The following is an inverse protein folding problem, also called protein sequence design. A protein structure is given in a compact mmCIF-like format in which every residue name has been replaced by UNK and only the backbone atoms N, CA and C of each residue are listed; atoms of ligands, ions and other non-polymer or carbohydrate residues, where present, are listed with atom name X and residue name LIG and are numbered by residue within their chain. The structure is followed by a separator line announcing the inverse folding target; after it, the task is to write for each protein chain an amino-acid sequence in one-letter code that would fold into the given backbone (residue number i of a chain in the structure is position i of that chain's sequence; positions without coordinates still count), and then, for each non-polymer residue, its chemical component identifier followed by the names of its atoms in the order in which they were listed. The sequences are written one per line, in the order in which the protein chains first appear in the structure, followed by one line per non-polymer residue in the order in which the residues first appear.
data_IF_733026871187
#
_entry.id   IF_733026871187
#
_cell.length_a   1.000
_cell.length_b   1.000
_cell.length_c   1.000
_cell.angle_alpha   90.00
_cell.angle_beta   90.00
_cell.angle_gamma   90.00
#
_symmetry.space_group_name_H-M   'P 1'
#
loop_
_entity.id
_entity.type
_entity.pdbx_description
1 polymer ?
#
# COMPACT_ATOMS: atom_id res chain seq x y z
N UNK A 1 42.95 0.14 -15.40
CA UNK A 1 42.32 -0.73 -14.39
C UNK A 1 41.11 0.20 -14.09
N UNK A 2 40.29 0.39 -14.85
CA UNK A 2 39.03 1.21 -14.75
C UNK A 2 38.15 0.38 -13.47
N UNK A 3 37.57 1.27 -12.63
CA UNK A 3 36.64 1.21 -11.69
C UNK A 3 35.38 0.83 -12.10
N UNK A 4 34.60 -0.32 -12.31
CA UNK A 4 33.28 -0.80 -12.32
C UNK A 4 32.15 0.35 -11.86
N UNK A 5 31.48 1.16 -12.51
CA UNK A 5 30.35 1.82 -11.64
C UNK A 5 29.88 0.87 -10.75
N UNK A 6 29.13 0.93 -9.63
CA UNK A 6 28.75 0.33 -8.82
C UNK A 6 27.31 0.20 -9.10
N UNK A 7 27.08 -1.08 -9.50
CA UNK A 7 25.70 -0.63 -10.30
C UNK A 7 24.53 -0.19 -8.77
N UNK A 8 23.61 1.04 -9.22
CA UNK A 8 22.99 1.74 -8.00
C UNK A 8 22.10 0.42 -7.85
N UNK A 9 22.54 -0.08 -6.87
CA UNK A 9 21.77 -1.08 -5.85
C UNK A 9 20.07 -0.77 -6.13
N UNK A 10 19.52 -1.78 -6.79
CA UNK A 10 18.20 -1.43 -6.69
C UNK A 10 17.31 -1.00 -5.88
N UNK A 11 16.95 -0.54 -5.32
CA UNK A 11 16.55 0.34 -3.98
C UNK A 11 15.02 0.32 -4.18
N UNK A 12 14.67 -0.32 -3.22
CA UNK A 12 13.21 -0.22 -3.44
C UNK A 12 12.94 0.59 -2.37
N UNK A 13 12.16 1.68 -2.99
CA UNK A 13 11.35 2.91 -2.85
C UNK A 13 10.67 2.83 -1.59
N UNK A 14 10.94 4.01 -0.82
CA UNK A 14 10.71 4.11 0.46
C UNK A 14 8.78 4.38 0.66
N UNK A 15 8.27 4.93 -0.34
CA UNK A 15 6.68 5.36 -0.71
C UNK A 15 6.19 4.12 -0.82
N UNK A 16 6.26 2.51 -0.79
CA UNK A 16 5.55 1.47 -0.51
C UNK A 16 5.20 1.61 0.71
N UNK A 17 5.76 1.89 2.06
CA UNK A 17 5.38 2.70 3.29
C UNK A 17 3.49 2.70 3.23
N UNK A 18 3.70 4.01 2.73
CA UNK A 18 2.39 4.98 2.33
C UNK A 18 1.70 4.10 1.69
N UNK A 19 1.56 3.28 0.66
CA UNK A 19 0.85 2.53 0.26
C UNK A 19 0.11 1.77 1.04
N UNK A 20 0.62 1.12 1.62
CA UNK A 20 0.42 -0.31 2.78
C UNK A 20 -0.61 0.46 3.82
N UNK A 21 -0.91 2.02 4.13
CA UNK A 21 -1.94 2.17 4.76
C UNK A 21 -2.96 2.39 4.21
N UNK A 22 -3.07 1.35 2.97
CA UNK A 22 -4.81 1.82 2.39
C UNK A 22 -5.82 1.13 3.13
N UNK A 23 -5.53 -0.08 4.07
CA UNK A 23 -7.11 -0.34 4.95
C UNK A 23 -7.40 0.53 5.87
N UNK A 24 -6.14 1.46 6.05
CA UNK A 24 -6.92 2.44 7.21
C UNK A 24 -8.05 2.99 7.13
N UNK A 25 -7.83 4.22 5.96
CA UNK A 25 -8.90 4.77 5.41
C UNK A 25 -10.41 4.16 5.58
N UNK A 26 -10.74 2.69 5.07
CA UNK A 26 -11.46 2.39 4.87
C UNK A 26 -11.97 2.33 6.31
N UNK A 27 -11.78 1.98 7.48
CA UNK A 27 -11.70 1.61 8.37
C UNK A 27 -12.32 2.71 9.80
N UNK A 28 -11.11 3.22 9.31
CA UNK A 28 -11.58 4.99 10.36
C UNK A 28 -12.98 5.39 9.53
N UNK A 29 -13.28 5.15 8.29
CA UNK A 29 -14.29 5.67 7.31
C UNK A 29 -15.69 5.19 8.50
N UNK A 30 -15.47 3.70 8.54
CA UNK A 30 -16.60 2.79 9.20
C UNK A 30 -16.91 3.35 10.54
N UNK A 31 -15.75 3.47 11.05
CA UNK A 31 -15.57 3.97 12.57
C UNK A 31 -16.36 5.21 12.50
N UNK A 32 -16.07 6.61 12.28
CA UNK A 32 -16.61 7.73 11.98
C UNK A 32 -18.21 7.22 11.53
N UNK A 33 -18.95 6.76 11.18
CA UNK A 33 -20.00 6.58 10.30
C UNK A 33 -20.98 5.75 12.06
N UNK A 34 -20.31 4.78 12.34
CA UNK A 34 -20.93 4.35 13.60
C UNK A 34 -21.12 5.05 14.76
N UNK A 35 -19.47 5.78 15.00
CA UNK A 35 -19.72 6.90 15.74
C UNK A 35 -20.96 8.23 15.50
N UNK A 36 -21.39 8.58 13.97
CA UNK A 36 -22.49 9.52 14.19
C UNK A 36 -23.45 8.56 14.35
N UNK A 37 -24.14 7.54 14.34
CA UNK A 37 -24.96 6.57 14.50
C UNK A 37 -25.36 6.67 15.69
N UNK A 38 -24.40 6.47 16.66
CA UNK A 38 -23.94 6.58 18.27
C UNK A 38 -24.79 8.00 18.85
N UNK A 39 -24.18 8.85 18.23
CA UNK A 39 -24.04 10.25 18.41
C UNK A 39 -25.29 10.63 18.40
N UNK A 40 -26.55 9.98 16.93
CA UNK A 40 -27.94 10.65 17.30
C UNK A 40 -28.69 10.11 17.86
N UNK A 41 -27.94 8.67 18.19
CA UNK A 41 -29.05 7.89 19.34
C UNK A 41 -28.72 8.37 20.81
N UNK A 42 -27.61 8.73 20.86
CA UNK A 42 -27.22 9.52 22.52
C UNK A 42 -27.92 11.05 22.72
N UNK A 43 -28.22 11.50 21.36
CA UNK A 43 -28.41 12.97 21.36
C UNK A 43 -30.50 12.70 21.71
N UNK A 44 -31.02 12.06 21.16
CA UNK A 44 -31.96 11.65 21.26
C UNK A 44 -32.57 11.33 22.65
N UNK A 45 -31.51 10.41 23.47
CA UNK A 45 -31.88 9.95 24.83
C UNK A 45 -31.44 10.99 25.59
N UNK A 46 -30.80 12.06 25.16
CA UNK A 46 -30.96 13.49 26.03
C UNK A 46 -29.39 13.13 26.64
N UNK A 47 -28.14 12.33 26.46
CA UNK A 47 -26.84 11.78 27.09
C UNK A 47 -25.53 13.02 26.11
N UNK A 48 -25.91 13.57 27.16
CA UNK A 48 -24.67 14.52 26.83
C UNK A 48 -23.18 13.88 26.72
N UNK A 49 -22.18 13.24 27.74
CA UNK A 49 -21.44 12.84 27.75
C UNK A 49 -21.22 11.80 26.46
N UNK A 50 -22.13 11.01 26.42
CA UNK A 50 -22.24 9.94 25.22
C UNK A 50 -22.00 10.80 23.79
N UNK A 51 -23.11 11.64 23.81
CA UNK A 51 -23.06 12.25 22.74
C UNK A 51 -21.85 13.28 22.80
N UNK A 52 -21.41 13.94 23.39
CA UNK A 52 -19.74 14.39 22.95
C UNK A 52 -18.63 13.47 23.00
N UNK A 53 -18.64 12.53 23.41
CA UNK A 53 -17.84 11.27 23.03
C UNK A 53 -17.86 10.63 21.83
N UNK A 54 -19.01 10.03 21.44
CA UNK A 54 -19.16 10.06 19.91
C UNK A 54 -19.18 10.82 18.85
N UNK A 55 -19.44 12.14 19.16
CA UNK A 55 -18.98 13.30 18.30
C UNK A 55 -17.85 13.18 18.39
N UNK A 56 -16.56 13.55 19.28
CA UNK A 56 -15.28 14.01 19.02
C UNK A 56 -14.55 12.56 18.41
N UNK A 57 -15.26 11.04 18.33
CA UNK A 57 -14.45 9.91 17.56
C UNK A 57 -15.00 9.93 16.11
N UNK A 58 -16.26 10.94 15.93
CA UNK A 58 -16.99 10.96 14.68
C UNK A 58 -15.75 11.84 14.17
N UNK A 59 -15.75 12.67 14.40
CA UNK A 59 -14.82 13.65 13.93
C UNK A 59 -13.11 13.37 13.58
N UNK A 60 -12.55 13.21 14.83
CA UNK A 60 -11.09 12.42 14.88
C UNK A 60 -11.12 11.54 13.65
N UNK A 61 -11.86 9.91 13.48
CA UNK A 61 -11.83 9.09 12.71
C UNK A 61 -12.42 9.62 10.97
N UNK A 62 -13.11 10.58 10.92
CA UNK A 62 -12.94 11.50 9.41
C UNK A 62 -12.35 12.36 9.28
N UNK A 63 -11.73 12.71 10.05
CA UNK A 63 -10.42 13.53 9.69
C UNK A 63 -9.01 12.58 9.28
N UNK A 64 -8.82 11.72 10.48
CA UNK A 64 -7.65 10.61 9.85
C UNK A 64 -7.95 9.89 8.95
N UNK A 65 -9.37 9.12 8.10
CA UNK A 65 -9.71 8.67 7.21
C UNK A 65 -9.56 9.67 6.08
N UNK A 66 -9.85 10.67 5.66
CA UNK A 66 -9.25 11.80 4.45
C UNK A 66 -7.54 11.81 4.92
N UNK A 67 -6.74 12.43 5.55
CA UNK A 67 -5.93 12.05 5.86
C UNK A 67 -4.65 10.72 5.27
N UNK A 68 -4.68 9.67 5.88
CA UNK A 68 -5.06 8.62 5.52
C UNK A 68 -4.84 8.11 3.95
N UNK A 69 -6.07 8.43 3.18
CA UNK A 69 -6.20 8.38 2.00
C UNK A 69 -5.09 9.24 1.04
N UNK A 70 -5.46 10.36 1.46
CA UNK A 70 -4.22 11.09 0.70
C UNK A 70 -2.61 10.87 1.07
N UNK A 71 -2.32 10.61 1.93
CA UNK A 71 -1.09 9.72 2.41
C UNK A 71 -0.66 8.07 0.98
N UNK A 72 -2.19 7.58 1.10
CA UNK A 72 -2.06 6.29 0.45
C UNK A 72 -1.89 6.85 -1.53
N UNK A 73 -2.73 8.12 -1.31
CA UNK A 73 -2.99 8.23 -3.43
C UNK A 73 -1.67 8.93 -3.70
N UNK A 74 -0.99 9.88 -2.81
CA UNK A 74 0.41 10.53 -3.03
C UNK A 74 1.57 9.51 -3.00
N UNK A 75 1.36 8.53 -2.01
CA UNK A 75 2.54 7.38 -1.71
C UNK A 75 2.41 6.65 -3.58
N UNK A 76 1.02 6.20 -3.49
CA UNK A 76 0.90 5.50 -4.45
C UNK A 76 1.29 5.81 -6.04
N UNK A 77 1.27 7.10 -6.69
CA UNK A 77 1.97 8.03 -7.53
C UNK A 77 3.02 8.13 -7.28
N UNK A 78 3.80 8.05 -6.18
CA UNK A 78 5.29 8.04 -5.89
C UNK A 78 5.46 7.17 -6.16
N UNK A 79 5.26 5.86 -5.59
CA UNK A 79 5.88 4.82 -5.79
C UNK A 79 5.61 4.14 -7.55
N UNK A 80 4.62 4.65 -8.15
CA UNK A 80 4.60 4.54 -9.56
C UNK A 80 5.54 4.93 -9.99
N UNK A 81 5.50 6.28 -10.07
CA UNK A 81 6.85 7.48 -10.69
C UNK A 81 8.44 6.60 -10.53
N UNK A 82 8.50 6.65 -9.10
CA UNK A 82 9.53 5.47 -8.87
C UNK A 82 9.96 4.38 -9.85
N UNK A 83 8.87 3.88 -10.30
CA UNK A 83 9.45 2.47 -10.50
C UNK A 83 8.99 2.46 -12.17
N UNK A 84 8.71 3.55 -12.48
CA UNK A 84 8.33 3.43 -14.34
C UNK A 84 8.98 3.53 -14.97
N UNK A 85 10.49 2.78 -15.04
CA UNK A 85 11.65 2.82 -15.84
C UNK A 85 11.91 1.51 -14.75
N UNK A 86 11.29 0.46 -14.45
CA UNK A 86 11.93 -0.60 -13.48
C UNK A 86 12.02 -1.74 -14.60
N UNK A 87 12.74 -2.92 -15.11
CA UNK A 87 12.55 -3.71 -15.94
C UNK A 87 11.81 -4.69 -15.40
N UNK A 88 11.43 -5.26 -14.16
CA UNK A 88 10.38 -6.14 -14.07
C UNK A 88 8.88 -5.62 -14.17
N UNK A 89 8.77 -4.28 -13.46
CA UNK A 89 7.72 -3.73 -13.02
C UNK A 89 7.44 -2.54 -13.62
N UNK A 90 6.68 -2.14 -14.60
CA UNK A 90 6.85 -0.65 -14.92
C UNK A 90 4.98 -0.47 -14.70
N UNK A 91 4.89 -0.13 -13.55
CA UNK A 91 3.46 0.45 -13.35
C UNK A 91 2.58 1.63 -13.80
N UNK A 92 1.47 2.01 -14.70
CA UNK A 92 1.81 2.93 -15.22
C UNK A 92 1.37 4.17 -14.14
N UNK A 93 2.03 5.46 -14.21
CA UNK A 93 1.43 6.15 -12.89
C UNK A 93 -0.25 7.20 -13.14
N UNK A 94 -0.68 7.26 -14.33
CA UNK A 94 -1.70 7.53 -14.28
C UNK A 94 -3.03 6.78 -13.87
N UNK A 95 -2.84 5.40 -14.05
CA UNK A 95 -3.76 4.22 -13.43
C UNK A 95 -3.63 4.45 -11.87
N UNK A 96 -2.24 4.67 -11.68
CA UNK A 96 -2.03 4.77 -10.07
C UNK A 96 -2.56 6.34 -9.71
N UNK A 97 -2.88 7.22 -10.06
CA UNK A 97 -2.98 8.38 -9.93
C UNK A 97 -4.91 8.35 -9.94
N UNK A 98 -5.42 7.69 -10.98
CA UNK A 98 -6.39 7.04 -10.77
C UNK A 98 -7.40 6.68 -9.31
N UNK A 99 -6.55 5.57 -9.64
CA UNK A 99 -6.83 4.59 -8.21
C UNK A 99 -6.68 5.51 -7.14
N UNK A 100 -5.96 6.34 -6.84
CA UNK A 100 -5.19 7.36 -5.91
C UNK A 100 -6.73 8.21 -5.46
N UNK A 101 -6.87 8.79 -6.53
CA UNK A 101 -8.50 9.37 -6.56
C UNK A 101 -9.32 9.06 -6.15
N UNK A 102 -9.88 7.91 -6.62
CA UNK A 102 -10.63 6.83 -6.57
C UNK A 102 -10.84 6.63 -5.16
N UNK A 103 -9.54 6.33 -4.07
CA UNK A 103 -9.29 5.98 -2.59
C UNK A 103 -9.70 7.23 -2.13
N UNK A 104 -8.86 8.31 -2.21
CA UNK A 104 -9.85 9.56 -1.53
C UNK A 104 -10.68 10.06 -1.47
N UNK A 105 -11.55 10.04 -2.45
CA UNK A 105 -13.10 9.80 -2.63
C UNK A 105 -13.36 9.22 -2.00
N UNK A 106 -13.19 7.83 -1.78
CA UNK A 106 -13.73 6.89 -0.79
C UNK A 106 -14.06 7.41 0.80
N UNK A 107 -13.18 8.32 0.64
CA UNK A 107 -13.20 8.88 2.02
C UNK A 107 -14.19 9.54 2.97
N UNK A 108 -14.74 10.01 1.59
CA UNK A 108 -16.39 10.85 1.67
C UNK A 108 -17.52 10.21 1.24
N UNK A 109 -17.12 9.52 0.05
CA UNK A 109 -18.17 8.51 -0.21
C UNK A 109 -18.46 7.15 0.08
N UNK A 110 -17.52 6.60 0.56
CA UNK A 110 -17.08 5.02 0.86
C UNK A 110 -17.93 4.00 -0.47
N UNK A 111 -18.31 4.07 -1.35
CA UNK A 111 -18.36 3.84 -2.47
C UNK A 111 -17.33 3.54 -3.48
N UNK A 112 -16.23 4.44 -3.33
CA UNK A 112 -15.01 4.61 -4.30
C UNK A 112 -14.08 3.53 -3.56
N UNK A 113 -14.61 3.01 -2.12
CA UNK A 113 -13.37 1.66 -1.52
C UNK A 113 -13.45 0.85 -2.24
N UNK A 114 -14.79 0.38 -2.64
CA UNK A 114 -15.06 -0.94 -3.43
C UNK A 114 -14.21 -1.15 -4.40
N UNK A 115 -13.81 -0.12 -4.85
CA UNK A 115 -12.85 -0.43 -5.99
C UNK A 115 -11.73 0.01 -6.40
N UNK A 116 -11.71 1.27 -5.09
CA UNK A 116 -10.12 0.97 -4.74
C UNK A 116 -8.70 0.28 -4.11
N UNK A 117 -9.88 0.26 -2.58
CA UNK A 117 -9.20 -1.06 -1.85
C UNK A 117 -8.35 -2.46 -2.91
N UNK A 118 -9.62 -3.36 -3.37
CA UNK A 118 -8.83 -4.53 -4.21
C UNK A 118 -7.85 -3.71 -4.89
N UNK A 119 -8.11 -3.01 -5.93
CA UNK A 119 -7.09 -2.26 -6.60
C UNK A 119 -5.97 -1.97 -6.37
N UNK A 120 -5.82 -1.23 -5.19
CA UNK A 120 -4.62 -1.36 -4.36
C UNK A 120 -3.92 -2.60 -3.75
N UNK A 121 -4.57 -2.98 -3.35
CA UNK A 121 -4.34 -4.52 -2.96
C UNK A 121 -3.61 -5.38 -4.27
N UNK A 122 -4.46 -5.47 -5.29
CA UNK A 122 -3.17 -5.89 -6.41
C UNK A 122 -1.95 -5.07 -6.67
N UNK A 123 -2.31 -4.07 -7.02
CA UNK A 123 -0.88 -3.53 -7.21
C UNK A 123 0.16 -3.71 -6.03
N UNK A 124 -0.16 -3.92 -4.65
CA UNK A 124 0.95 -4.22 -3.81
C UNK A 124 1.06 -5.64 -3.71
N UNK A 125 0.37 -6.38 -4.53
CA UNK A 125 0.46 -7.95 -4.73
C UNK A 125 1.59 -8.46 -5.50
N UNK A 126 1.40 -7.36 -7.14
CA UNK A 126 1.91 -7.69 -8.36
C UNK A 126 3.47 -6.76 -7.91
N UNK A 127 3.63 -5.86 -6.65
CA UNK A 127 4.63 -5.07 -6.81
C UNK A 127 5.74 -6.60 -6.06
N UNK A 128 4.92 -6.77 -4.98
CA UNK A 128 5.89 -7.99 -3.87
C UNK A 128 6.27 -8.97 -5.09
N UNK A 129 5.52 -9.35 -5.97
CA UNK A 129 6.04 -10.48 -7.25
C UNK A 129 7.39 -10.18 -7.72
N UNK A 130 7.48 -8.62 -8.12
CA UNK A 130 8.43 -8.81 -9.05
C UNK A 130 9.75 -7.77 -8.79
N UNK A 131 9.26 -7.25 -7.54
CA UNK A 131 10.45 -6.45 -6.41
C UNK A 131 10.94 -7.11 -5.27
N UNK A 132 10.21 -7.88 -5.05
CA UNK A 132 10.25 -8.48 -3.52
C UNK A 132 10.94 -10.02 -3.76
N UNK A 133 10.86 -10.76 -5.05
CA UNK A 133 11.01 -12.10 -5.23
C UNK A 133 12.81 -12.28 -4.69
N UNK A 134 13.54 -11.56 -5.39
CA UNK A 134 15.40 -11.77 -5.78
C UNK A 134 16.26 -11.68 -4.90
N UNK A 135 15.46 -12.52 -3.73
CA UNK A 135 16.45 -12.27 -2.30
C UNK A 135 16.99 -13.97 -2.23
N UNK A 136 16.39 -15.15 -3.16
CA UNK A 136 17.03 -16.31 -2.69
C UNK A 136 16.93 -17.27 -4.11
N UNK A 137 16.50 -17.91 -4.98
CA UNK A 137 16.42 -18.99 -5.77
C UNK A 137 17.08 -18.10 -7.34
N UNK A 138 18.30 -17.59 -7.16
CA UNK A 138 19.15 -18.31 -8.30
C UNK A 138 19.23 -19.51 -8.29
N UNK A 139 18.93 -20.39 -9.46
CA UNK A 139 19.60 -21.96 -9.01
C UNK A 139 21.60 -21.45 -8.99
N UNK A 140 21.62 -22.05 -7.79
CA UNK A 140 23.71 -21.64 -7.61
C UNK A 140 23.89 -22.50 -8.86
N UNK A 141 25.44 -21.79 -9.19
CA UNK A 141 26.60 -22.40 -10.48
C UNK A 141 26.47 -23.73 -10.26
N UNK A 142 25.77 -24.40 -10.95
CA UNK A 142 26.24 -26.18 -11.21
C UNK A 142 27.38 -26.14 -10.76
N UNK A 143 27.51 -26.89 -9.45
CA UNK A 143 28.91 -27.63 -9.03
C UNK A 143 29.98 -28.17 -10.34
N UNK A 144 30.69 -28.11 -10.51
CA UNK A 144 31.27 -28.70 -11.70
C UNK A 144 32.10 -30.07 -11.44
N UNK A 145 32.43 -30.25 -9.96
CA UNK A 145 33.53 -31.12 -9.39
C UNK A 145 33.01 -32.45 -9.19
N UNK A 146 31.62 -32.87 -9.65
CA UNK A 146 31.81 -34.41 -9.38
C UNK A 146 31.27 -35.03 -10.46
N UNK A 147 32.34 -35.50 -11.11
CA UNK A 147 32.61 -36.73 -11.90
C UNK A 147 33.94 -36.81 -12.43
N UNK A 148 34.70 -37.07 -11.23
CA UNK A 148 36.33 -38.38 -11.93
C UNK A 148 36.02 -39.41 -11.33
N UNK A 149 35.95 -40.14 -11.83
CA UNK A 149 36.05 -41.67 -11.99
C UNK A 149 37.39 -42.07 -12.04
N UNK A 150 37.89 -42.45 -9.95
CA UNK A 150 39.27 -43.06 -10.21
C UNK A 150 39.44 -44.18 -10.83
N UNK A 151 40.22 -44.33 -12.07
CA UNK A 151 40.76 -45.44 -12.75
C UNK A 151 41.72 -45.95 -11.69
N UNK A 152 41.87 -46.64 -11.07
CA UNK A 152 42.72 -47.47 -10.48
C UNK A 152 43.10 -48.44 -11.48
N UNK A 153 44.48 -48.59 -12.50
CA UNK A 153 45.37 -50.03 -12.44
C UNK A 153 46.14 -49.48 -13.23
#
# INVERSE_FOLDING_TARGET
MSPFPSSPGHRNPPWRYGVYVFPIGPVLLLLSRTALELFVQASEAGSLAIGLSTFAVTLIAGWSSVLCSAVVAVALVMDALALRDHPYWNPNPWLAGVVGIGHLAGAELAYPYLLSVPAIGYYVYRRRQHIGGDGGSGPGPADPSGDRPALES
#
